data_IF_136352760825
#
_entry.id   IF_136352760825
#
_cell.length_a   1.000
_cell.length_b   1.000
_cell.length_c   1.000
_cell.angle_alpha   90.00
_cell.angle_beta   90.00
_cell.angle_gamma   90.00
#
_symmetry.space_group_name_H-M   'P 1'
#
loop_
_entity.id
_entity.type
_entity.pdbx_description
1 polymer ?
#
# COMPACT_ATOMS: atom_id res chain seq x y z
N UNK A 1 -25.25 -20.82 -63.21
CA UNK A 1 -24.82 -19.83 -62.66
C UNK A 1 -23.40 -20.26 -61.23
N UNK A 2 -22.94 -19.51 -61.17
CA UNK A 2 -21.34 -20.23 -60.27
C UNK A 2 -21.84 -18.69 -59.16
N UNK A 3 -21.36 -19.07 -57.92
CA UNK A 3 -21.29 -17.89 -56.97
C UNK A 3 -19.26 -17.92 -56.82
N UNK A 4 -18.86 -17.16 -57.12
CA UNK A 4 -17.42 -16.87 -57.43
C UNK A 4 -17.47 -15.59 -56.10
N UNK A 5 -17.69 -15.79 -54.88
CA UNK A 5 -17.60 -15.10 -53.80
C UNK A 5 -16.35 -14.80 -53.51
N UNK A 6 -15.40 -13.88 -54.20
CA UNK A 6 -13.83 -13.26 -53.55
C UNK A 6 -13.96 -12.90 -52.41
N UNK A 7 -13.12 -13.53 -51.84
CA UNK A 7 -13.23 -13.18 -49.92
C UNK A 7 -11.82 -12.20 -49.84
N UNK A 8 -12.15 -11.15 -49.71
CA UNK A 8 -10.71 -10.23 -49.29
C UNK A 8 -10.44 -9.67 -47.91
N UNK A 9 -9.11 -10.23 -47.70
CA UNK A 9 -8.95 -10.56 -46.04
C UNK A 9 -9.14 -8.78 -45.52
N UNK A 10 -9.85 -8.41 -45.01
CA UNK A 10 -10.40 -7.29 -43.80
C UNK A 10 -8.77 -6.93 -43.62
N UNK A 11 -8.37 -6.11 -44.09
CA UNK A 11 -6.99 -5.17 -43.20
C UNK A 11 -7.14 -4.88 -41.92
N UNK A 12 -6.26 -5.91 -40.95
CA UNK A 12 -6.23 -5.76 -39.29
C UNK A 12 -5.32 -4.40 -39.13
N UNK A 13 -6.09 -3.82 -37.99
CA UNK A 13 -5.50 -2.43 -37.55
C UNK A 13 -4.29 -2.67 -37.32
N UNK A 14 -3.56 -1.25 -38.26
CA UNK A 14 -1.75 -1.79 -37.48
C UNK A 14 -1.80 -0.71 -36.23
N UNK A 15 -1.20 -1.67 -35.17
CA UNK A 15 -0.06 -0.92 -34.43
C UNK A 15 -1.14 -0.09 -33.41
N UNK A 16 -0.60 -0.74 -32.42
CA UNK A 16 0.22 -0.62 -31.04
C UNK A 16 0.94 -1.83 -30.11
N UNK A 17 2.28 -1.92 -30.58
CA UNK A 17 2.78 -2.74 -30.35
C UNK A 17 3.86 -1.17 -29.19
N UNK A 18 2.86 -0.64 -28.32
CA UNK A 18 3.38 0.25 -27.65
C UNK A 18 5.01 -0.48 -27.05
N UNK A 19 6.43 -0.36 -27.37
CA UNK A 19 7.19 -0.45 -26.69
C UNK A 19 7.16 0.26 -25.39
N UNK A 20 6.73 -0.59 -24.82
CA UNK A 20 7.12 0.79 -23.16
C UNK A 20 8.13 0.94 -23.02
N UNK A 21 9.23 1.99 -23.29
CA UNK A 21 10.47 1.78 -23.46
C UNK A 21 10.64 1.80 -21.34
N UNK A 22 11.07 0.39 -21.29
CA UNK A 22 11.88 0.58 -19.81
C UNK A 22 12.35 1.52 -19.36
N UNK A 23 11.19 2.31 -18.30
CA UNK A 23 12.00 3.01 -17.48
C UNK A 23 12.73 2.43 -16.10
N UNK A 24 14.28 3.09 -16.25
CA UNK A 24 15.29 2.40 -15.76
C UNK A 24 15.11 3.63 -14.45
N UNK A 25 15.57 3.22 -13.33
CA UNK A 25 15.74 3.82 -11.91
C UNK A 25 16.08 4.87 -11.97
N UNK A 26 17.16 5.16 -12.71
CA UNK A 26 18.30 6.55 -13.30
C UNK A 26 16.82 7.76 -13.59
N UNK A 27 16.03 7.25 -14.46
CA UNK A 27 14.92 8.04 -15.27
C UNK A 27 14.35 8.24 -14.87
N UNK A 28 13.82 8.26 -13.49
CA UNK A 28 12.94 8.69 -12.74
C UNK A 28 13.23 9.53 -11.44
N UNK A 29 12.71 10.88 -10.79
CA UNK A 29 12.86 11.44 -9.68
C UNK A 29 13.15 10.40 -8.41
N UNK A 30 14.07 10.81 -7.89
CA UNK A 30 14.59 9.71 -6.67
C UNK A 30 13.59 10.84 -5.16
N UNK A 31 12.33 10.65 -5.22
CA UNK A 31 11.41 10.89 -4.19
C UNK A 31 10.10 9.60 -4.60
N UNK A 32 9.05 10.04 -3.55
CA UNK A 32 7.74 9.24 -3.95
C UNK A 32 7.39 9.39 -5.09
N UNK A 33 7.61 10.07 -6.09
CA UNK A 33 6.45 10.30 -7.16
C UNK A 33 7.33 9.67 -8.22
N UNK A 34 8.99 9.18 -7.70
CA UNK A 34 9.34 8.44 -8.79
C UNK A 34 9.32 6.94 -8.59
N UNK A 35 8.89 6.26 -7.01
CA UNK A 35 8.22 5.35 -6.87
C UNK A 35 7.06 4.92 -7.59
N UNK A 36 5.89 5.79 -7.23
CA UNK A 36 4.69 5.84 -8.28
C UNK A 36 4.88 5.52 -9.48
N UNK A 37 5.64 6.59 -10.26
CA UNK A 37 5.93 6.25 -11.98
C UNK A 37 6.49 4.90 -12.03
N UNK A 38 7.68 4.31 -10.97
CA UNK A 38 8.25 2.92 -11.45
C UNK A 38 7.13 1.67 -11.13
N UNK A 39 6.28 1.79 -10.31
CA UNK A 39 5.08 1.01 -9.56
C UNK A 39 3.74 1.02 -11.08
N UNK A 40 3.88 2.05 -11.73
CA UNK A 40 3.18 2.25 -12.81
C UNK A 40 3.73 1.98 -13.86
N UNK A 41 4.97 1.50 -14.22
CA UNK A 41 5.30 0.82 -15.30
C UNK A 41 5.48 -0.57 -14.64
N UNK A 42 5.14 -1.05 -13.68
CA UNK A 42 5.35 -1.94 -13.34
C UNK A 42 6.57 -2.87 -13.19
N UNK A 43 8.10 -1.60 -13.21
CA UNK A 43 9.41 -1.80 -12.69
C UNK A 43 9.21 -2.28 -11.46
N UNK A 44 9.12 -3.31 -10.79
CA UNK A 44 9.20 -3.21 -9.44
C UNK A 44 10.36 -3.94 -9.01
N UNK A 45 11.40 -4.05 -9.44
CA UNK A 45 12.69 -4.16 -9.43
C UNK A 45 13.39 -2.76 -8.88
N UNK A 46 12.79 -1.79 -10.09
CA UNK A 46 13.68 -0.04 -9.84
C UNK A 46 12.52 0.15 -8.40
N UNK A 47 11.65 -0.10 -8.40
CA UNK A 47 10.64 0.19 -6.90
C UNK A 47 11.25 -0.35 -5.52
N UNK A 48 11.99 -1.21 -5.94
CA UNK A 48 12.30 -2.25 -4.80
C UNK A 48 14.01 -1.14 -4.55
N UNK A 49 14.55 -1.06 -5.18
CA UNK A 49 15.93 -0.09 -5.18
C UNK A 49 15.79 1.00 -5.20
N UNK A 50 15.23 1.70 -5.23
CA UNK A 50 14.87 3.29 -5.33
C UNK A 50 14.08 3.35 -3.58
N UNK A 51 13.07 2.11 -3.10
CA UNK A 51 12.75 2.32 -1.40
C UNK A 51 14.05 2.05 -0.60
N UNK A 52 14.51 0.71 -0.94
CA UNK A 52 15.31 1.08 0.29
C UNK A 52 16.86 2.28 -0.08
N UNK A 53 17.02 2.85 -0.74
CA UNK A 53 17.60 4.26 -1.09
C UNK A 53 16.84 5.21 -0.38
N UNK A 54 15.72 5.45 -0.26
CA UNK A 54 15.33 6.11 0.55
C UNK A 54 14.77 5.80 1.86
N UNK A 55 14.49 4.44 2.05
CA UNK A 55 14.38 4.18 3.54
C UNK A 55 16.00 4.30 4.25
N UNK A 56 16.72 3.96 4.08
CA UNK A 56 18.22 4.58 3.99
C UNK A 56 18.05 6.08 4.50
N UNK A 57 18.33 6.64 3.48
CA UNK A 57 18.56 8.27 3.75
C UNK A 57 17.54 8.97 5.14
N UNK A 58 16.60 7.80 5.19
CA UNK A 58 15.20 8.62 6.21
C UNK A 58 15.66 8.14 7.77
N UNK A 59 16.14 6.71 7.74
CA UNK A 59 16.31 6.08 9.07
C UNK A 59 17.25 6.62 10.07
N UNK A 60 18.62 7.36 8.65
CA UNK A 60 19.16 8.37 9.62
C UNK A 60 18.65 9.69 10.02
N UNK A 61 17.95 10.19 9.52
CA UNK A 61 17.28 11.45 9.95
C UNK A 61 16.24 11.90 11.28
N UNK A 62 14.86 10.72 10.92
CA UNK A 62 13.70 10.46 11.88
C UNK A 62 13.20 9.32 11.92
N UNK A 63 13.83 8.47 13.11
CA UNK A 63 13.67 7.22 12.86
C UNK A 63 12.33 6.06 12.35
N UNK A 64 11.11 6.75 12.41
CA UNK A 64 9.86 6.24 12.07
C UNK A 64 9.76 6.82 10.37
N UNK A 65 10.03 7.58 9.77
CA UNK A 65 10.29 8.26 8.17
C UNK A 65 10.49 6.95 7.81
N UNK A 66 11.25 6.58 7.95
CA UNK A 66 11.46 5.09 7.35
C UNK A 66 10.04 4.28 6.78
N UNK A 67 9.49 4.18 7.88
CA UNK A 67 8.31 2.85 7.85
C UNK A 67 7.42 2.96 6.72
N UNK A 68 7.01 4.69 5.60
CA UNK A 68 6.52 3.74 4.59
C UNK A 68 7.18 3.53 3.51
N UNK A 69 8.48 3.14 3.46
CA UNK A 69 9.47 2.76 2.63
C UNK A 69 9.17 1.01 2.83
N UNK A 70 9.26 1.08 3.85
CA UNK A 70 9.06 -0.70 4.47
C UNK A 70 7.84 -1.14 4.06
N UNK A 71 6.87 -0.16 4.22
CA UNK A 71 5.57 -0.94 3.53
C UNK A 71 5.63 -1.12 2.09
N UNK A 72 6.49 -0.07 1.04
CA UNK A 72 6.86 0.02 -0.02
C UNK A 72 7.83 -1.48 -0.51
N UNK A 73 8.56 -2.02 0.58
CA UNK A 73 9.56 -2.74 0.17
C UNK A 73 8.53 -4.20 0.40
N UNK A 74 7.95 -4.38 1.32
CA UNK A 74 6.96 -5.36 1.74
C UNK A 74 6.02 -5.85 0.19
N UNK A 75 5.27 -4.49 0.23
CA UNK A 75 4.62 -4.81 -0.97
C UNK A 75 5.03 -4.93 -2.42
N UNK A 76 6.40 -5.06 -2.44
CA UNK A 76 7.10 -5.56 -4.02
C UNK A 76 7.12 -7.19 -3.59
N UNK A 77 7.87 -7.13 -2.85
CA UNK A 77 7.93 -9.10 -2.18
C UNK A 77 6.51 -9.57 -2.14
N UNK A 78 5.70 -9.17 -2.06
CA UNK A 78 4.10 -9.30 -2.38
C UNK A 78 3.92 -9.45 -4.00
N UNK A 79 4.05 -8.34 -4.52
CA UNK A 79 4.08 -8.42 -6.26
C UNK A 79 4.94 -9.60 -6.71
N UNK A 80 5.91 -9.50 -5.78
CA UNK A 80 6.92 -10.55 -6.96
C UNK A 80 6.93 -12.31 -6.28
N UNK A 81 6.34 -12.44 -5.74
CA UNK A 81 6.05 -13.57 -4.89
C UNK A 81 7.59 -14.32 -4.06
N UNK A 82 7.64 -13.12 -3.65
CA UNK A 82 9.08 -13.46 -2.33
C UNK A 82 8.47 -13.00 -1.03
N UNK A 83 7.75 -13.95 -0.92
CA UNK A 83 7.17 -13.80 0.71
C UNK A 83 8.01 -14.18 1.89
N UNK A 84 8.97 -15.10 2.13
CA UNK A 84 9.99 -15.26 2.75
C UNK A 84 10.84 -13.82 3.29
N UNK A 85 11.47 -13.26 2.46
CA UNK A 85 11.75 -11.51 2.18
C UNK A 85 10.96 -10.70 3.60
N UNK A 86 9.49 -10.73 2.57
CA UNK A 86 8.14 -10.08 3.33
C UNK A 86 8.29 -10.74 4.79
N UNK A 87 8.32 -11.43 5.07
CA UNK A 87 8.45 -12.09 5.82
C UNK A 87 9.67 -11.74 7.37
N UNK A 88 10.39 -12.15 6.90
CA UNK A 88 11.86 -11.37 7.69
C UNK A 88 12.25 -9.77 7.73
N UNK A 89 11.46 -9.18 6.88
CA UNK A 89 11.58 -7.97 6.66
C UNK A 89 10.42 -7.20 8.14
N UNK A 90 8.79 -8.40 7.86
CA UNK A 90 8.71 -7.45 9.34
C UNK A 90 9.04 -8.23 10.76
N UNK A 91 9.66 -9.29 10.33
CA UNK A 91 9.93 -9.86 11.46
C UNK A 91 11.32 -8.47 12.20
N UNK A 92 12.33 -7.70 11.46
CA UNK A 92 13.22 -6.84 11.53
C UNK A 92 12.48 -6.13 12.50
N UNK A 93 11.16 -5.42 11.75
CA UNK A 93 10.51 -3.95 12.31
C UNK A 93 9.72 -4.93 13.90
N UNK A 94 9.90 -5.98 13.88
CA UNK A 94 9.35 -6.38 15.41
C UNK A 94 7.84 -6.29 15.93
N UNK A 95 7.85 -5.67 17.21
CA UNK A 95 6.11 -5.46 17.91
C UNK A 95 5.71 -3.61 17.52
N UNK A 96 5.19 -3.77 15.88
CA UNK A 96 4.68 -2.38 15.55
C UNK A 96 3.56 -2.08 16.24
N UNK A 97 3.17 -3.01 17.22
CA UNK A 97 1.35 -2.61 17.64
C UNK A 97 1.75 -2.30 19.25
N UNK A 98 2.84 -3.25 20.03
CA UNK A 98 2.72 -2.55 21.81
C UNK A 98 4.23 -2.22 22.06
N UNK A 99 5.41 -2.03 21.11
CA UNK A 99 6.53 -1.34 21.23
C UNK A 99 6.15 0.16 21.80
N UNK A 100 6.80 0.40 22.58
CA UNK A 100 6.69 2.06 22.86
C UNK A 100 7.88 2.81 21.93
N UNK A 101 8.56 2.24 20.66
CA UNK A 101 9.73 2.57 20.10
C UNK A 101 9.15 3.19 18.88
N UNK A 102 6.75 2.98 19.20
CA UNK A 102 6.37 3.26 17.64
C UNK A 102 5.29 4.30 18.33
N UNK A 103 5.54 4.44 19.72
CA UNK A 103 4.66 5.26 20.23
C UNK A 103 4.88 6.87 20.28
N UNK A 104 3.87 7.90 20.23
CA UNK A 104 4.42 8.99 20.44
C UNK A 104 4.24 8.96 21.87
N UNK A 105 5.35 10.02 22.79
CA UNK A 105 5.58 9.66 23.91
C UNK A 105 4.65 10.77 24.70
N UNK A 106 3.92 11.72 23.65
CA UNK A 106 3.18 13.08 24.38
C UNK A 106 1.74 12.31 24.02
N UNK A 107 0.91 11.89 23.29
CA UNK A 107 -0.31 11.17 22.88
C UNK A 107 -0.24 10.17 23.49
N UNK A 108 0.45 9.20 23.12
CA UNK A 108 0.77 7.83 23.30
C UNK A 108 0.08 6.86 21.86
N UNK A 109 -0.17 7.53 21.03
CA UNK A 109 -0.71 7.24 19.90
C UNK A 109 0.31 6.10 18.88
N UNK A 110 -0.21 5.45 18.47
CA UNK A 110 0.61 4.80 17.39
C UNK A 110 1.15 5.50 16.24
N UNK A 111 1.98 5.57 16.09
CA UNK A 111 3.07 6.22 14.98
C UNK A 111 2.58 5.34 13.45
N UNK A 112 2.89 4.03 13.62
CA UNK A 112 3.07 3.15 12.39
C UNK A 112 1.94 3.38 11.01
N UNK A 113 2.10 3.70 10.33
CA UNK A 113 0.71 3.83 9.18
C UNK A 113 -0.25 2.50 9.07
N UNK A 114 -1.18 2.52 9.27
CA UNK A 114 -2.23 1.74 9.86
C UNK A 114 -2.20 0.41 8.74
N UNK A 115 -1.62 0.47 7.12
CA UNK A 115 -1.84 -0.47 6.30
C UNK A 115 -0.53 -1.43 6.60
N UNK A 116 0.26 -0.67 7.41
CA UNK A 116 1.73 -1.31 7.51
C UNK A 116 1.19 -2.58 8.98
N UNK A 117 0.53 -1.56 9.49
CA UNK A 117 -0.20 -2.71 11.00
C UNK A 117 -1.09 -3.74 10.09
N UNK A 118 -1.40 -3.54 9.54
CA UNK A 118 -2.99 -4.90 9.11
C UNK A 118 -1.65 -5.38 8.22
N UNK A 119 -0.85 -4.95 7.81
CA UNK A 119 0.22 -6.27 7.11
C UNK A 119 1.16 -6.92 8.08
N UNK A 120 1.85 -6.25 9.09
CA UNK A 120 2.31 -7.03 10.61
C UNK A 120 1.12 -7.79 11.28
N UNK A 121 -0.19 -7.49 11.17
CA UNK A 121 -0.90 -8.40 11.44
C UNK A 121 -1.71 -9.76 10.89
N UNK A 122 -1.64 -9.60 9.11
CA UNK A 122 -1.27 -11.01 8.58
C UNK A 122 -0.42 -11.66 7.90
N UNK A 123 0.83 -10.86 8.19
CA UNK A 123 2.18 -11.74 8.01
C UNK A 123 2.21 -13.17 8.53
N UNK A 124 1.90 -13.50 9.82
CA UNK A 124 1.53 -14.82 10.52
C UNK A 124 1.13 -15.66 9.52
N UNK A 125 0.11 -15.42 8.92
CA UNK A 125 -0.74 -16.55 7.80
C UNK A 125 0.43 -17.36 6.58
N UNK A 126 0.70 -16.33 6.51
CA UNK A 126 1.78 -16.49 5.52
C UNK A 126 2.88 -17.52 5.70
N UNK A 127 3.15 -17.24 6.84
CA UNK A 127 4.19 -18.29 8.13
C UNK A 127 3.58 -19.69 8.35
N UNK A 128 2.15 -19.79 7.94
CA UNK A 128 1.01 -20.89 8.76
C UNK A 128 0.79 -21.02 9.90
N UNK A 129 1.11 -19.62 10.07
CA UNK A 129 0.44 -19.05 11.79
C UNK A 129 -0.94 -18.30 11.99
N UNK A 130 -2.15 -19.22 11.01
CA UNK A 130 -3.25 -18.48 10.78
C UNK A 130 -3.92 -17.97 11.86
N UNK A 131 -3.91 -18.70 13.23
CA UNK A 131 -4.83 -18.40 14.04
C UNK A 131 -3.95 -16.95 14.91
N UNK A 132 -2.80 -17.06 14.67
CA UNK A 132 -1.91 -15.86 14.97
C UNK A 132 -2.52 -14.36 14.51
N UNK A 133 -2.63 -14.68 12.68
CA UNK A 133 -2.97 -13.37 12.16
C UNK A 133 -4.35 -13.09 12.20
N UNK A 134 -5.25 -14.18 12.63
CA UNK A 134 -6.56 -13.74 13.12
C UNK A 134 -6.80 -12.98 14.38
N UNK A 135 -6.05 -13.68 15.34
CA UNK A 135 -5.80 -12.66 16.68
C UNK A 135 -5.13 -11.44 16.08
N UNK A 136 -4.43 -11.35 15.93
CA UNK A 136 -3.38 -9.99 15.45
C UNK A 136 -5.08 -8.94 14.23
N UNK A 137 -5.94 -9.38 13.42
CA UNK A 137 -6.22 -8.51 12.85
C UNK A 137 -7.55 -8.01 13.59
N UNK A 138 -8.09 -9.15 14.69
CA UNK A 138 -9.32 -9.03 15.44
C UNK A 138 -8.89 -7.66 16.51
N UNK A 139 -7.47 -7.74 17.03
CA UNK A 139 -7.29 -6.81 17.91
C UNK A 139 -7.10 -5.37 17.23
N UNK A 140 -6.69 -5.70 15.97
CA UNK A 140 -7.07 -4.17 15.18
C UNK A 140 -8.15 -3.71 14.84
N UNK A 141 -8.88 -4.21 14.50
CA UNK A 141 -10.42 -4.23 14.33
C UNK A 141 -10.71 -3.64 16.07
N UNK A 142 -10.96 -4.07 16.94
CA UNK A 142 -11.02 -4.35 18.24
C UNK A 142 -10.69 -1.89 18.67
N UNK A 143 -9.49 -2.14 17.88
CA UNK A 143 -8.75 -0.72 18.44
C UNK A 143 -9.40 -0.25 17.28
N UNK A 144 -9.94 0.25 15.76
CA UNK A 144 -10.47 0.77 15.14
C UNK A 144 -12.12 0.96 15.65
N UNK A 145 -12.60 0.28 16.48
CA UNK A 145 -13.83 0.67 16.77
C UNK A 145 -13.73 1.39 17.95
N UNK A 146 -12.98 1.65 19.07
CA UNK A 146 -12.47 2.18 20.20
C UNK A 146 -11.97 3.39 19.84
N UNK A 147 -11.42 4.05 19.00
CA UNK A 147 -11.19 4.98 18.20
C UNK A 147 -12.56 5.74 17.55
N UNK A 148 -13.22 5.10 16.65
CA UNK A 148 -14.36 5.35 16.25
C UNK A 148 -15.49 5.87 17.68
N UNK A 149 -15.53 5.07 18.56
CA UNK A 149 -16.27 5.74 20.04
C UNK A 149 -15.77 7.07 20.13
N UNK A 150 -14.43 7.33 20.61
CA UNK A 150 -13.79 8.05 21.24
C UNK A 150 -14.21 9.32 20.45
N UNK A 151 -13.97 9.17 18.65
CA UNK A 151 -14.48 10.36 17.99
C UNK A 151 -16.09 10.71 18.08
N UNK A 152 -17.10 10.00 18.35
CA UNK A 152 -18.16 10.18 18.07
C UNK A 152 -18.58 10.65 19.83
N UNK A 153 -18.10 10.39 20.82
CA UNK A 153 -17.85 11.15 22.08
C UNK A 153 -17.45 12.38 22.08
N UNK A 154 -16.50 12.67 21.37
CA UNK A 154 -16.09 14.17 21.45
C UNK A 154 -16.45 15.09 20.69
N UNK A 155 -17.12 14.36 19.66
CA UNK A 155 -18.34 15.38 18.67
C UNK A 155 -19.58 15.54 19.14
N UNK A 156 -19.67 14.58 20.00
CA UNK A 156 -20.83 14.73 20.58
C UNK A 156 -21.20 16.27 21.48
N UNK A 157 -20.00 16.85 22.01
CA UNK A 157 -19.94 18.08 22.76
C UNK A 157 -19.79 19.43 21.76
N UNK A 158 -19.65 19.21 20.30
CA UNK A 158 -20.19 20.23 19.13
C UNK A 158 -21.02 20.00 18.32
N UNK A 159 -22.01 20.79 18.82
CA UNK A 159 -23.52 20.63 18.04
C UNK A 159 -23.51 20.27 16.89
N UNK A 160 -25.10 20.09 16.57
CA UNK A 160 -25.45 18.98 15.26
C UNK A 160 -25.07 20.34 14.33
N UNK A 161 -25.05 19.72 12.94
CA UNK A 161 -25.22 20.73 11.35
C UNK A 161 -23.53 21.30 11.33
N UNK A 162 -22.61 20.36 11.02
CA UNK A 162 -21.50 20.78 9.81
C UNK A 162 -21.18 19.35 8.93
N UNK A 163 -22.21 18.79 8.81
CA UNK A 163 -22.12 17.83 7.72
C UNK A 163 -23.44 18.02 6.30
N UNK A 164 -22.97 19.27 5.37
CA UNK A 164 -23.39 19.29 4.16
C UNK A 164 -22.22 19.18 3.23
N UNK A 165 -22.73 18.30 2.28
CA UNK A 165 -21.61 18.47 1.35
C UNK A 165 -20.86 17.09 1.56
N UNK A 166 -21.25 15.86 1.31
CA UNK A 166 -21.28 15.44 -0.38
C UNK A 166 -22.95 14.48 -0.65
N UNK A 167 -23.72 14.81 -0.70
CA UNK A 167 -24.73 13.86 -1.47
C UNK A 167 -24.48 13.22 -3.18
N UNK A 168 -24.36 12.28 -2.90
CA UNK A 168 -24.31 11.45 -4.31
C UNK A 168 -25.46 11.80 -5.02
N UNK A 169 -25.33 12.89 -5.94
CA UNK A 169 -27.03 12.65 -7.20
C UNK A 169 -26.45 11.83 -8.19
N UNK A 170 -27.13 10.03 -7.47
CA UNK A 170 -27.32 9.05 -9.31
C UNK A 170 -28.37 9.88 -9.64
N UNK A 171 -27.97 9.98 -11.25
CA UNK A 171 -28.87 10.51 -12.23
C UNK A 171 -29.11 9.02 -12.55
N UNK A 172 -30.07 8.69 -12.74
CA UNK A 172 -30.60 7.21 -13.65
C UNK A 172 -32.11 8.03 -14.52
N UNK A 173 -31.62 7.88 -16.33
CA UNK A 173 -31.85 7.96 -17.22
C UNK A 173 -33.79 8.59 -17.47
#
# INVERSE_FOLDING_TARGET
MSLDGSWSPTKTPQGYTTSRKSIDCTSVPQTDDGLRTLAANGNWSGVLALAEKLEQEKAHQNGLEHLPYVLVRITVYFKTQQIPFAISLVELLGDVENSAHYRDPTTGENLVPFSLRYICGAIPHYAGETRKAIANLERLLSICKEEGKKIRSNCGAAAPYACHGLSFHSTTA
#
